data_IF_123114828568
#
_entry.id   IF_123114828568
#
_cell.length_a   1.000
_cell.length_b   1.000
_cell.length_c   1.000
_cell.angle_alpha   90.00
_cell.angle_beta   90.00
_cell.angle_gamma   90.00
#
_symmetry.space_group_name_H-M   'P 1'
#
loop_
_entity.id
_entity.type
_entity.pdbx_description
1 polymer ?
#
# COMPACT_ATOMS: atom_id res chain seq x y z
N UNK A 1 -4.76 12.74 13.82
CA UNK A 1 -4.01 12.14 12.69
C UNK A 1 -3.71 10.51 12.69
N UNK A 2 -3.45 9.92 11.52
CA UNK A 2 -3.12 9.16 11.51
C UNK A 2 -1.38 8.88 11.62
N UNK A 3 -0.49 8.59 12.29
CA UNK A 3 0.47 8.45 12.19
C UNK A 3 1.11 8.40 10.34
N UNK A 4 1.95 8.33 9.76
CA UNK A 4 2.79 8.49 8.06
C UNK A 4 3.81 7.39 8.28
N UNK A 5 3.62 6.34 7.30
CA UNK A 5 4.79 5.51 7.00
C UNK A 5 5.16 5.23 5.90
N UNK A 6 6.31 5.34 5.40
CA UNK A 6 7.10 5.08 3.74
C UNK A 6 6.11 4.28 3.17
N UNK A 7 5.62 4.04 2.31
CA UNK A 7 4.70 3.23 1.38
C UNK A 7 5.79 3.73 -0.28
N UNK A 8 5.95 2.39 -0.21
CA UNK A 8 6.62 2.13 -2.27
C UNK A 8 5.50 1.41 -3.03
N UNK A 9 5.15 1.37 -4.12
CA UNK A 9 5.09 0.80 -5.10
C UNK A 9 5.54 1.41 -6.64
N UNK A 10 5.98 -0.63 -6.27
CA UNK A 10 6.81 -0.86 -7.76
C UNK A 10 6.44 -1.73 -8.78
N UNK A 11 6.88 -1.35 -10.01
CA UNK A 11 6.19 -2.06 -11.46
C UNK A 11 8.05 -2.51 -11.67
N UNK A 12 7.80 -3.67 -12.43
CA UNK A 12 8.52 -4.34 -13.23
C UNK A 12 9.71 -3.35 -14.03
N UNK A 13 9.06 -2.17 -14.26
CA UNK A 13 9.78 -1.05 -15.38
C UNK A 13 10.35 0.19 -14.23
N UNK A 14 9.55 0.74 -13.31
CA UNK A 14 9.56 1.00 -11.98
C UNK A 14 8.99 1.56 -11.04
N UNK A 15 9.83 2.94 -9.93
CA UNK A 15 9.07 2.91 -8.62
C UNK A 15 8.27 3.69 -9.19
N UNK A 16 6.95 3.41 -9.06
CA UNK A 16 5.48 3.90 -9.37
C UNK A 16 5.10 5.32 -8.65
N UNK A 17 5.64 4.62 -6.80
CA UNK A 17 4.72 5.77 -5.50
C UNK A 17 6.09 5.68 -5.02
N UNK A 18 6.74 6.31 -4.00
CA UNK A 18 7.39 6.50 -2.92
C UNK A 18 7.24 7.40 -2.10
N UNK A 19 6.27 7.56 -1.15
CA UNK A 19 5.63 8.53 -0.42
C UNK A 19 5.84 8.26 1.13
N UNK A 20 5.52 9.66 1.53
CA UNK A 20 5.16 9.14 3.30
C UNK A 20 3.56 9.02 3.24
N UNK A 21 2.77 7.93 3.38
CA UNK A 21 1.30 7.63 3.65
C UNK A 21 0.67 7.89 5.16
N UNK A 22 -0.88 7.60 4.97
CA UNK A 22 -1.66 7.41 6.28
C UNK A 22 -2.41 6.15 6.01
N UNK A 23 -2.70 5.70 4.79
CA UNK A 23 -2.91 4.53 4.86
C UNK A 23 -3.39 4.22 3.53
N UNK A 24 -2.80 2.69 3.18
CA UNK A 24 -3.03 2.04 2.09
C UNK A 24 -4.38 1.33 1.64
N UNK A 25 -5.03 1.32 1.04
CA UNK A 25 -5.86 0.24 0.72
C UNK A 25 -5.71 -0.71 -0.60
N UNK A 26 -5.46 -2.02 -0.35
CA UNK A 26 -4.57 -3.01 -0.93
C UNK A 26 -5.91 -4.51 -1.22
N UNK A 27 -6.25 -5.13 -3.06
CA UNK A 27 -6.81 -5.78 -2.74
C UNK A 27 -5.80 -7.44 -2.30
N UNK A 28 -6.18 -7.55 -1.13
CA UNK A 28 -5.22 -9.00 -1.19
C UNK A 28 -5.84 -10.03 -1.10
N UNK A 29 -4.98 -11.18 -1.39
CA UNK A 29 -5.45 -12.74 -1.41
C UNK A 29 -7.19 -13.09 -0.69
N UNK A 30 -6.82 -12.88 0.54
CA UNK A 30 -8.11 -13.06 1.48
C UNK A 30 -9.37 -11.89 1.49
N UNK A 31 -9.13 -10.57 1.13
CA UNK A 31 -9.88 -9.80 0.70
C UNK A 31 -9.05 -7.95 0.30
N UNK A 32 -10.24 -7.50 0.68
CA UNK A 32 -9.76 -6.08 0.89
C UNK A 32 -8.83 -5.55 2.21
N UNK A 33 -7.85 -5.19 2.38
CA UNK A 33 -6.67 -4.86 3.67
C UNK A 33 -6.10 -3.43 3.37
N UNK A 34 -6.84 -2.78 4.93
CA UNK A 34 -6.29 -1.40 4.68
C UNK A 34 -5.12 -1.40 6.18
N UNK A 35 -3.51 -0.72 5.66
CA UNK A 35 -2.78 -0.60 5.97
C UNK A 35 -2.08 0.62 6.47
N UNK A 36 -2.06 0.70 7.40
CA UNK A 36 -2.07 1.52 8.66
C UNK A 36 -0.49 1.74 9.01
N UNK A 37 -0.03 2.95 9.76
CA UNK A 37 1.21 2.65 10.16
C UNK A 37 1.52 2.08 11.48
N UNK A 38 2.43 1.43 12.34
CA UNK A 38 2.38 0.34 12.83
C UNK A 38 1.45 -1.31 12.57
N UNK A 39 1.18 -1.78 11.09
CA UNK A 39 0.58 -2.73 11.13
C UNK A 39 1.62 -3.72 11.23
N UNK A 40 0.93 -4.60 11.55
CA UNK A 40 1.65 -6.10 11.90
C UNK A 40 2.29 -6.83 10.89
N UNK A 41 3.42 -7.55 10.88
CA UNK A 41 4.40 -7.95 9.57
C UNK A 41 3.10 -8.89 8.99
N UNK A 42 3.23 -8.54 7.89
CA UNK A 42 2.35 -9.66 6.87
C UNK A 42 3.06 -9.79 5.61
N UNK A 43 3.30 -11.00 4.91
CA UNK A 43 3.40 -10.54 3.43
C UNK A 43 2.39 -11.39 2.98
N UNK A 44 1.89 -10.90 1.65
CA UNK A 44 0.46 -11.37 0.85
C UNK A 44 0.09 -11.18 -0.39
N UNK A 45 -0.12 -12.02 -1.39
CA UNK A 45 -0.89 -11.75 -2.57
C UNK A 45 -1.33 -10.95 -3.11
N UNK A 46 -1.75 -9.69 -3.91
CA UNK A 46 -2.52 -8.69 -4.55
C UNK A 46 -2.90 -9.18 -5.46
N UNK A 47 -4.49 -9.13 -5.31
CA UNK A 47 -4.74 -9.51 -6.55
C UNK A 47 -5.64 -8.29 -7.28
N UNK A 48 -5.45 -8.80 -8.88
CA UNK A 48 -6.28 -7.60 -9.85
C UNK A 48 -7.13 -6.88 -9.65
N UNK A 49 -7.44 -5.49 -9.20
CA UNK A 49 -7.81 -4.29 -8.59
C UNK A 49 -7.40 -3.21 -8.58
N UNK A 50 -7.98 -2.37 -7.54
CA UNK A 50 -7.32 -0.72 -7.25
C UNK A 50 -6.61 -1.06 -6.15
N UNK A 51 -5.55 -0.39 -5.76
CA UNK A 51 -4.75 0.07 -4.87
C UNK A 51 -5.54 1.69 -4.31
N UNK A 52 -5.49 1.78 -3.70
CA UNK A 52 -5.60 3.22 -2.86
C UNK A 52 -4.89 3.99 -2.11
N UNK A 53 -3.85 4.66 -2.33
CA UNK A 53 -3.40 5.37 -1.20
C UNK A 53 -3.36 6.64 -0.85
N UNK A 54 -3.71 6.62 0.70
CA UNK A 54 -3.97 7.86 1.04
C UNK A 54 -2.90 8.70 2.13
N UNK A 55 -1.97 10.15 1.10
CA UNK A 55 -1.22 10.49 1.56
C UNK A 55 -1.14 11.71 2.77
N UNK A 56 -0.21 11.69 3.59
CA UNK A 56 -0.47 12.39 4.64
C UNK A 56 -1.02 13.91 4.98
N UNK A 57 -1.26 14.85 3.17
CA UNK A 57 -2.27 15.33 2.89
C UNK A 57 -3.42 15.54 2.93
N UNK A 58 -4.01 14.15 3.22
CA UNK A 58 -5.11 13.82 2.98
C UNK A 58 -5.98 13.62 1.41
N UNK A 59 -4.70 13.81 0.74
CA UNK A 59 -4.97 13.61 -1.16
C UNK A 59 -5.06 11.94 -1.06
N UNK A 60 -5.78 11.30 -2.44
CA UNK A 60 -6.12 9.97 -2.57
C UNK A 60 -5.63 9.99 -3.80
N UNK A 61 -4.93 9.31 -4.03
CA UNK A 61 -4.30 8.39 -5.12
C UNK A 61 -4.82 6.88 -6.01
N UNK A 62 -4.88 6.36 -6.72
CA UNK A 62 -5.86 5.63 -6.85
C UNK A 62 -4.58 4.65 -8.26
N UNK A 63 -4.19 3.40 -7.80
CA UNK A 63 -3.16 2.92 -9.14
C UNK A 63 -3.95 1.22 -9.45
N UNK A 64 -4.27 1.29 -10.68
CA UNK A 64 -4.81 -0.18 -10.92
C UNK A 64 -3.46 -1.23 -11.10
N UNK A 65 -3.95 -2.45 -10.74
CA UNK A 65 -2.83 -3.33 -10.45
C UNK A 65 -2.95 -4.46 -11.05
N UNK A 66 -2.06 -5.70 -11.96
CA UNK A 66 -2.92 -6.73 -12.06
C UNK A 66 -2.59 -7.89 -11.16
N UNK A 67 -1.99 -7.55 -10.39
CA UNK A 67 -1.57 -8.35 -9.21
C UNK A 67 -0.44 -8.02 -9.26
N UNK A 68 0.12 -9.10 -8.07
CA UNK A 68 1.86 -8.67 -7.00
C UNK A 68 2.07 -9.47 -6.13
N UNK A 69 2.85 -8.88 -4.83
CA UNK A 69 2.92 -9.35 -3.39
C UNK A 69 3.13 -7.48 -2.83
N UNK A 70 2.43 -7.83 -1.74
CA UNK A 70 2.64 -6.82 -0.87
C UNK A 70 3.30 -7.31 0.53
N UNK A 71 4.55 -6.68 1.19
CA UNK A 71 5.30 -7.09 2.23
C UNK A 71 5.55 -5.82 3.01
N UNK A 72 4.70 -6.20 4.25
CA UNK A 72 4.08 -5.17 5.08
C UNK A 72 4.94 -5.69 6.26
N UNK A 73 6.06 -4.00 6.76
CA UNK A 73 7.01 -4.69 7.77
C UNK A 73 6.91 -3.43 8.64
N UNK A 74 7.07 -3.48 9.99
CA UNK A 74 6.94 -2.49 10.88
C UNK A 74 7.75 -0.75 10.38
N UNK A 75 8.70 -0.79 9.31
CA UNK A 75 9.09 0.47 8.88
C UNK A 75 8.68 1.05 7.76
N UNK A 76 7.85 0.15 6.97
CA UNK A 76 6.90 0.57 6.10
C UNK A 76 6.44 -0.70 5.31
N UNK A 77 5.50 -0.02 3.71
CA UNK A 77 5.17 -1.20 3.23
C UNK A 77 5.09 -0.77 1.43
#
# INVERSE_FOLDING_TARGET
MAEAFKFELVSPERLLVSAEVESVVIPGAEGEMTVMAHHAPVMTTIKPGVVTVKNASGSEERYVVFGGFADIVPAGC
#
